data_IF_571915006833
#
_entry.id   IF_571915006833
#
_cell.length_a   1.000
_cell.length_b   1.000
_cell.length_c   1.000
_cell.angle_alpha   90.00
_cell.angle_beta   90.00
_cell.angle_gamma   90.00
#
_symmetry.space_group_name_H-M   'P 1'
#
loop_
_entity.id
_entity.type
_entity.pdbx_description
1 polymer ?
#
# COMPACT_ATOMS: atom_id res chain seq x y z
N UNK A 1 1.65 10.88 -4.86
CA UNK A 1 1.42 9.87 -3.16
C UNK A 1 1.26 8.82 -2.56
N UNK A 2 1.43 8.38 -1.81
CA UNK A 2 0.88 7.70 -0.86
C UNK A 2 1.20 7.59 0.55
N UNK A 3 0.97 6.53 1.37
CA UNK A 3 1.38 7.00 2.63
C UNK A 3 2.72 6.87 2.99
N UNK A 4 3.51 7.08 2.29
CA UNK A 4 5.10 6.86 2.18
C UNK A 4 5.47 8.60 1.92
N UNK A 5 5.13 8.71 0.45
CA UNK A 5 5.77 9.97 0.12
C UNK A 5 4.93 10.98 -0.11
N UNK A 6 4.20 11.58 0.41
CA UNK A 6 2.65 12.13 0.81
C UNK A 6 2.58 12.61 2.07
N UNK A 7 3.71 13.16 2.68
CA UNK A 7 3.58 13.98 3.57
C UNK A 7 3.19 15.51 3.25
N UNK A 8 2.96 16.38 4.48
CA UNK A 8 2.92 17.92 4.24
C UNK A 8 3.65 18.34 3.58
N UNK A 9 5.40 17.61 3.88
CA UNK A 9 5.93 19.04 3.34
C UNK A 9 6.37 18.09 1.73
N UNK A 10 6.53 16.64 1.44
CA UNK A 10 6.39 16.49 0.42
C UNK A 10 5.66 16.81 -0.83
N UNK A 11 4.03 17.33 -0.63
CA UNK A 11 2.93 17.79 -1.11
C UNK A 11 3.30 19.54 -1.40
N UNK A 12 3.67 19.91 -0.33
CA UNK A 12 3.96 21.17 -0.29
C UNK A 12 5.54 21.94 -1.39
N UNK A 13 6.39 20.71 -1.35
CA UNK A 13 7.52 21.01 -2.97
C UNK A 13 6.91 20.48 -3.47
N UNK A 14 5.86 19.41 -4.05
CA UNK A 14 4.90 18.91 -5.17
C UNK A 14 4.35 20.70 -6.04
N UNK A 15 3.76 21.16 -4.78
CA UNK A 15 2.54 22.59 -5.32
C UNK A 15 3.59 23.52 -5.33
N UNK A 16 5.21 23.74 -5.18
CA UNK A 16 5.96 24.43 -5.20
C UNK A 16 6.52 24.66 -6.60
N UNK A 17 7.07 23.07 -6.74
CA UNK A 17 7.22 22.87 -8.11
C UNK A 17 6.34 23.17 -9.39
N UNK A 18 4.67 23.44 -9.05
CA UNK A 18 3.87 23.07 -10.46
C UNK A 18 3.42 24.87 -10.26
N UNK A 19 3.60 24.99 -9.05
CA UNK A 19 2.90 26.67 -8.67
C UNK A 19 3.28 27.40 -10.02
N UNK A 20 1.91 27.95 -10.47
CA UNK A 20 2.22 28.79 -12.14
C UNK A 20 2.68 28.37 -13.09
N UNK A 21 2.69 26.77 -13.34
CA UNK A 21 2.94 25.71 -14.58
C UNK A 21 1.85 25.37 -14.99
N UNK A 22 2.03 24.16 -16.10
CA UNK A 22 1.15 23.50 -16.83
C UNK A 22 1.65 22.41 -17.13
N UNK A 23 1.01 21.09 -16.92
CA UNK A 23 1.39 19.87 -16.65
C UNK A 23 2.09 19.75 -18.69
N UNK A 24 2.90 18.91 -18.79
CA UNK A 24 2.53 18.05 -20.30
C UNK A 24 1.65 17.81 -20.61
N UNK A 25 1.16 18.34 -22.08
CA UNK A 25 -0.45 17.35 -22.41
C UNK A 25 -0.55 15.93 -22.25
N UNK A 26 0.39 15.44 -22.48
CA UNK A 26 0.85 13.98 -22.61
C UNK A 26 0.68 13.10 -21.20
N UNK A 27 0.65 13.79 -19.85
CA UNK A 27 0.69 13.33 -19.35
C UNK A 27 -0.33 13.59 -18.12
N UNK A 28 -0.62 12.31 -17.58
CA UNK A 28 -2.07 12.26 -16.59
C UNK A 28 -1.36 12.41 -14.99
N UNK A 29 -1.34 13.73 -14.22
CA UNK A 29 -0.62 13.27 -13.03
C UNK A 29 -1.79 13.69 -12.32
N UNK A 30 -1.69 12.82 -11.61
CA UNK A 30 -2.49 11.66 -10.04
C UNK A 30 -1.98 12.45 -8.90
N UNK A 31 -2.40 12.90 -8.07
CA UNK A 31 -1.90 13.47 -6.67
C UNK A 31 -2.98 12.60 -5.33
N UNK A 32 -2.29 11.69 -4.60
CA UNK A 32 -2.82 10.80 -3.94
C UNK A 32 -2.49 12.27 -2.19
N UNK A 33 -2.76 12.70 -1.48
CA UNK A 33 -1.97 13.00 0.16
C UNK A 33 -2.40 12.15 1.17
N UNK A 34 -1.72 12.92 1.91
CA UNK A 34 -1.13 11.23 2.37
C UNK A 34 -1.96 11.03 3.66
N UNK A 35 -3.16 11.91 4.11
CA UNK A 35 -4.20 11.90 5.16
C UNK A 35 -5.04 13.26 4.54
N UNK A 36 -5.96 13.17 5.33
CA UNK A 36 -7.52 14.23 5.10
C UNK A 36 -6.75 15.18 5.94
N UNK A 37 -6.16 15.12 6.76
CA UNK A 37 -5.42 16.29 7.61
C UNK A 37 -4.14 17.01 6.27
N UNK A 38 -3.55 16.28 5.73
CA UNK A 38 -2.84 16.72 4.67
C UNK A 38 -3.59 17.58 3.75
N UNK A 39 -4.54 16.85 3.23
CA UNK A 39 -5.30 17.24 2.13
C UNK A 39 -6.07 18.71 2.71
N UNK A 40 -6.52 18.89 3.67
CA UNK A 40 -7.50 19.84 4.33
C UNK A 40 -6.07 21.40 4.51
N UNK A 41 -4.94 20.90 5.37
CA UNK A 41 -4.12 21.91 5.09
C UNK A 41 -3.40 22.54 3.89
N UNK A 42 -3.21 21.37 2.75
CA UNK A 42 -3.13 22.16 1.43
C UNK A 42 -3.80 22.84 0.77
N UNK A 43 -5.23 22.50 1.23
CA UNK A 43 -6.47 23.44 1.16
C UNK A 43 -6.51 24.85 1.81
N UNK A 44 -6.57 24.62 2.76
CA UNK A 44 -6.59 26.00 3.56
C UNK A 44 -5.12 26.76 3.20
N UNK A 45 -3.93 26.27 2.86
CA UNK A 45 -2.80 27.31 2.73
C UNK A 45 -2.85 27.32 0.85
N UNK A 46 -3.32 27.03 -0.04
CA UNK A 46 -3.70 27.02 -1.57
C UNK A 46 -2.90 26.17 -2.06
N UNK A 47 -2.20 25.65 -1.62
CA UNK A 47 -0.77 24.86 -2.19
C UNK A 47 -1.75 23.88 -3.37
N UNK A 48 -2.91 23.39 -2.83
CA UNK A 48 -4.16 22.15 -3.36
C UNK A 48 -4.79 23.16 -4.77
N UNK A 49 -5.15 24.54 -4.84
CA UNK A 49 -5.53 25.52 -5.81
C UNK A 49 -4.12 25.41 -6.75
N UNK A 50 -3.50 25.19 -6.59
CA UNK A 50 -2.12 25.49 -7.33
C UNK A 50 -1.66 24.42 -8.29
N UNK A 51 -2.00 22.96 -7.31
CA UNK A 51 -1.58 21.54 -8.31
C UNK A 51 -2.84 21.78 -8.70
N UNK A 52 -4.01 21.86 -8.74
CA UNK A 52 -5.31 21.26 -10.00
C UNK A 52 -4.80 22.40 -10.79
N UNK A 53 -4.73 23.93 -10.43
CA UNK A 53 -4.31 24.80 -11.64
C UNK A 53 -2.85 24.07 -12.90
N UNK A 54 -2.02 23.70 -12.37
CA UNK A 54 -1.39 22.82 -12.66
C UNK A 54 -1.92 21.69 -13.88
N UNK A 55 -3.11 21.00 -13.84
CA UNK A 55 -3.37 19.76 -14.33
C UNK A 55 -3.97 18.90 -13.25
N UNK A 56 -3.29 18.35 -12.31
CA UNK A 56 -3.06 17.59 -11.30
C UNK A 56 -4.80 16.87 -11.13
N UNK A 57 -5.14 16.13 -11.55
CA UNK A 57 -6.01 15.19 -10.49
C UNK A 57 -5.95 14.78 -8.73
N UNK A 58 -6.72 15.31 -8.56
CA UNK A 58 -6.47 15.03 -6.86
C UNK A 58 -7.53 13.25 -6.71
N UNK A 59 -6.96 12.75 -6.11
CA UNK A 59 -7.37 11.42 -5.44
C UNK A 59 -7.36 11.04 -3.92
N UNK A 60 -8.29 10.28 -3.70
CA UNK A 60 -8.80 10.00 -2.23
C UNK A 60 -7.62 9.76 -1.17
N UNK A 61 -7.40 10.24 -0.09
CA UNK A 61 -6.09 9.94 0.66
C UNK A 61 -6.20 8.34 0.95
N UNK A 62 -5.97 7.20 0.01
CA UNK A 62 -6.25 5.93 0.39
C UNK A 62 -5.13 5.16 -0.19
N UNK A 63 -5.06 4.38 -0.34
CA UNK A 63 -4.01 3.36 -0.91
C UNK A 63 -4.44 2.74 -1.79
N UNK A 64 -5.37 3.37 -2.93
CA UNK A 64 -6.24 3.06 -4.24
C UNK A 64 -4.86 2.58 -5.09
N UNK A 65 -4.08 3.80 -5.96
CA UNK A 65 -3.54 3.49 -6.77
C UNK A 65 -2.00 3.17 -6.81
N UNK A 66 -1.33 3.01 -5.15
CA UNK A 66 -0.37 2.04 -5.14
C UNK A 66 -0.78 0.83 -6.05
N UNK A 67 -1.61 -0.01 -6.10
CA UNK A 67 -2.51 -1.08 -6.19
C UNK A 67 -3.03 -1.01 -8.03
N UNK A 68 -2.69 0.09 -8.55
CA UNK A 68 -3.68 0.26 -9.48
C UNK A 68 -5.26 0.39 -9.80
N UNK A 69 -6.18 0.48 -8.62
CA UNK A 69 -7.30 1.15 -8.30
C UNK A 69 -7.11 2.51 -8.51
N UNK A 70 -8.14 3.20 -9.37
CA UNK A 70 -8.44 4.41 -9.24
C UNK A 70 -7.41 5.17 -10.31
N UNK A 71 -6.28 4.62 -10.36
CA UNK A 71 -4.91 4.79 -11.42
C UNK A 71 -4.24 3.63 -12.02
N UNK A 72 -4.06 3.66 -13.25
CA UNK A 72 -2.95 2.84 -13.25
C UNK A 72 -2.49 2.74 -14.92
N UNK A 73 -1.80 2.53 -15.23
CA UNK A 73 -0.64 2.87 -16.70
C UNK A 73 -2.08 2.06 -17.62
N UNK A 74 -2.02 2.53 -18.88
CA UNK A 74 -2.15 1.39 -20.09
C UNK A 74 -1.49 0.90 -20.49
N UNK A 75 -1.69 -0.42 -21.47
CA UNK A 75 -0.82 -1.51 -21.81
C UNK A 75 0.46 -0.88 -22.14
N UNK A 76 1.64 -1.21 -21.98
CA UNK A 76 3.02 -0.60 -22.54
C UNK A 76 3.51 0.67 -21.95
N UNK A 77 2.36 1.33 -21.16
CA UNK A 77 2.54 2.87 -20.77
C UNK A 77 3.23 2.54 -19.91
N UNK A 78 4.32 3.66 -19.88
CA UNK A 78 5.13 4.43 -18.58
C UNK A 78 4.43 4.97 -17.33
N UNK A 79 4.81 4.69 -16.13
CA UNK A 79 4.37 5.42 -14.80
C UNK A 79 5.32 5.31 -14.22
N UNK A 80 5.57 6.82 -13.70
CA UNK A 80 6.37 7.47 -12.48
C UNK A 80 5.72 7.24 -10.95
N UNK A 81 6.27 6.98 -10.29
CA UNK A 81 5.55 6.73 -8.77
C UNK A 81 5.69 6.76 -7.86
N UNK A 82 5.33 7.45 -7.00
CA UNK A 82 6.02 7.83 -5.80
C UNK A 82 5.81 7.05 -4.33
N UNK A 83 5.65 5.74 -4.79
CA UNK A 83 4.98 4.68 -3.67
C UNK A 83 6.25 4.00 -3.27
N UNK A 84 6.18 3.29 -1.89
CA UNK A 84 7.40 2.37 -2.01
C UNK A 84 7.33 0.99 -2.25
N UNK A 85 6.68 0.72 -3.41
CA UNK A 85 6.99 -0.98 -3.61
C UNK A 85 6.58 -0.71 -5.32
N UNK A 86 7.55 -2.04 -6.14
CA UNK A 86 6.97 -2.08 -7.35
C UNK A 86 7.72 -3.75 -7.52
N UNK A 87 6.52 -4.10 -8.68
CA UNK A 87 6.85 -5.37 -9.17
C UNK A 87 6.39 -5.44 -10.38
N UNK A 88 6.33 -6.42 -11.28
CA UNK A 88 5.69 -6.72 -12.36
C UNK A 88 4.23 -6.73 -12.49
N UNK A 89 3.35 -5.90 -13.11
CA UNK A 89 2.07 -6.68 -12.65
C UNK A 89 1.37 -5.87 -11.64
N UNK A 90 2.14 -5.21 -10.80
CA UNK A 90 1.36 -4.38 -9.13
C UNK A 90 0.64 -3.43 -9.90
N UNK A 91 0.47 -2.50 -10.98
CA UNK A 91 -0.54 -1.98 -10.96
C UNK A 91 -0.80 -1.78 -12.48
N UNK A 92 -2.11 -2.13 -13.41
CA UNK A 92 -1.94 -2.14 -14.65
C UNK A 92 -2.37 -3.46 -15.04
N UNK A 93 -1.46 -3.71 -16.14
CA UNK A 93 -1.19 -5.05 -17.18
C UNK A 93 0.55 -5.27 -17.03
N UNK A 94 0.60 -6.65 -16.82
CA UNK A 94 2.24 -7.18 -17.13
C UNK A 94 3.31 -6.04 -17.21
N UNK A 95 3.00 -5.90 -18.70
CA UNK A 95 3.68 -4.85 -19.91
C UNK A 95 4.13 -3.69 -19.45
N UNK A 96 2.98 -3.02 -18.46
CA UNK A 96 2.89 -1.62 -17.88
C UNK A 96 4.26 -1.42 -17.54
N UNK A 97 4.90 -0.12 -17.46
CA UNK A 97 6.72 0.25 -17.40
C UNK A 97 6.70 1.12 -15.96
N UNK A 98 6.47 0.52 -15.21
CA UNK A 98 6.96 1.21 -13.78
C UNK A 98 7.57 1.70 -12.80
N UNK A 99 8.70 2.97 -12.77
CA UNK A 99 8.98 3.24 -12.24
C UNK A 99 8.99 3.73 -10.98
N UNK A 100 10.01 3.69 -9.64
CA UNK A 100 9.64 4.35 -8.42
C UNK A 100 10.41 5.75 -8.67
N UNK A 101 10.35 6.91 -8.09
CA UNK A 101 10.49 8.68 -8.25
C UNK A 101 10.75 9.08 -6.87
N UNK A 102 11.25 9.93 -6.49
CA UNK A 102 10.96 10.61 -5.66
C UNK A 102 9.60 11.89 -5.92
N UNK A 103 8.99 12.20 -4.71
CA UNK A 103 7.83 13.76 -5.37
C UNK A 103 8.33 14.33 -6.08
N UNK A 104 9.47 15.26 -6.00
CA UNK A 104 10.34 16.18 -6.96
C UNK A 104 10.32 15.65 -8.71
N UNK A 105 10.79 14.66 -8.64
CA UNK A 105 11.55 13.59 -10.19
C UNK A 105 9.61 13.95 -10.43
N UNK A 106 8.77 12.84 -10.29
CA UNK A 106 7.83 13.14 -10.58
C UNK A 106 7.12 14.09 -11.15
N UNK A 107 6.68 15.44 -10.10
CA UNK A 107 6.47 16.32 -10.64
C UNK A 107 7.15 17.41 -11.47
N UNK A 108 8.44 16.83 -11.56
CA UNK A 108 9.19 17.41 -12.95
C UNK A 108 8.81 17.27 -13.93
N UNK A 109 9.16 15.58 -14.43
CA UNK A 109 8.91 14.91 -15.34
C UNK A 109 7.21 14.95 -15.83
N UNK A 110 6.31 15.44 -14.66
CA UNK A 110 5.13 16.08 -15.14
C UNK A 110 5.02 17.33 -16.05
N UNK A 111 5.95 18.01 -15.94
CA UNK A 111 6.40 19.48 -16.63
C UNK A 111 6.69 19.17 -17.72
N UNK A 112 7.44 17.90 -18.09
CA UNK A 112 8.01 18.02 -19.03
C UNK A 112 7.85 17.17 -19.95
N UNK A 113 7.09 15.76 -19.56
CA UNK A 113 6.64 14.99 -20.14
C UNK A 113 7.23 14.03 -19.93
N UNK A 114 8.84 14.31 -19.95
CA UNK A 114 9.59 12.73 -19.64
C UNK A 114 10.74 12.82 -18.66
N UNK A 115 11.05 11.68 -18.21
CA UNK A 115 12.24 11.64 -16.93
C UNK A 115 13.23 12.48 -16.99
N UNK A 116 12.81 13.64 -15.84
CA UNK A 116 13.71 14.67 -16.06
C UNK A 116 14.27 14.90 -14.26
N UNK A 117 15.26 15.65 -14.61
CA UNK A 117 16.25 15.75 -13.25
C UNK A 117 14.88 16.89 -12.70
N UNK A 118 15.09 17.15 -11.21
CA UNK A 118 14.75 18.20 -10.68
C UNK A 118 15.21 19.52 -9.92
N UNK A 119 16.76 19.00 -10.52
CA UNK A 119 17.76 20.14 -10.43
C UNK A 119 17.77 21.26 -11.09
N UNK A 120 17.34 20.34 -12.24
CA UNK A 120 17.29 20.99 -13.74
C UNK A 120 16.11 22.60 -14.27
N UNK A 121 15.19 22.18 -12.92
CA UNK A 121 14.06 23.84 -12.75
C UNK A 121 14.73 24.43 -11.71
N UNK A 122 15.68 24.46 -11.29
CA UNK A 122 16.54 25.58 -10.26
C UNK A 122 17.09 24.93 -8.80
N UNK A 123 16.75 26.14 -8.08
CA UNK A 123 17.04 25.64 -7.03
C UNK A 123 15.96 24.91 -5.86
N UNK A 124 15.84 24.34 -5.07
CA UNK A 124 14.82 23.15 -3.82
C UNK A 124 14.23 24.45 -3.61
N UNK A 125 12.84 24.05 -3.63
CA UNK A 125 11.40 25.08 -2.63
C UNK A 125 12.04 25.22 -1.12
N UNK A 126 11.98 26.05 -0.23
CA UNK A 126 11.97 26.23 1.13
C UNK A 126 10.71 25.56 1.69
N UNK A 127 10.42 24.61 2.10
CA UNK A 127 9.21 24.52 3.17
C UNK A 127 9.36 24.78 4.03
N UNK A 128 8.38 25.94 5.14
CA UNK A 128 8.17 26.13 6.41
C UNK A 128 7.27 25.09 6.82
N UNK A 129 7.65 24.07 7.68
CA UNK A 129 6.55 23.67 8.18
C UNK A 129 6.08 24.90 9.29
N UNK A 130 4.43 24.23 9.58
CA UNK A 130 3.04 25.25 10.19
C UNK A 130 3.72 24.66 11.81
N UNK A 131 3.42 25.71 12.25
CA UNK A 131 3.67 25.50 14.07
C UNK A 131 2.80 24.56 14.89
N UNK A 132 1.28 24.80 14.14
CA UNK A 132 0.25 23.84 14.22
C UNK A 132 -0.21 23.03 13.28
N UNK A 133 -0.24 21.58 13.08
CA UNK A 133 -1.00 21.08 12.38
C UNK A 133 -2.53 21.09 13.00
N UNK A 134 -3.17 21.10 11.72
CA UNK A 134 -4.93 21.25 11.94
C UNK A 134 -5.47 19.80 12.58
N UNK A 135 -6.12 19.99 13.51
CA UNK A 135 -6.64 18.78 14.09
C UNK A 135 -8.01 18.69 13.80
N UNK A 136 -8.42 18.18 13.22
CA UNK A 136 -10.08 17.71 13.23
C UNK A 136 -10.61 16.23 13.29
N UNK A 137 -10.99 15.73 14.42
CA UNK A 137 -12.11 14.54 14.93
C UNK A 137 -12.77 14.36 14.36
N UNK A 138 -13.84 15.32 13.87
CA UNK A 138 -15.38 15.13 13.66
C UNK A 138 -16.12 14.00 13.25
N UNK A 139 -15.02 12.89 12.66
CA UNK A 139 -15.42 11.46 11.85
C UNK A 139 -14.49 10.77 12.73
N UNK A 140 -13.99 11.18 13.59
CA UNK A 140 -13.79 9.75 14.53
C UNK A 140 -14.94 9.36 15.41
N UNK A 141 -15.32 7.95 15.70
CA UNK A 141 -15.95 7.60 17.07
C UNK A 141 -15.21 7.66 17.79
N UNK A 142 -16.01 7.92 18.88
CA UNK A 142 -14.93 7.56 20.00
C UNK A 142 -15.38 6.04 20.59
N UNK A 143 -14.49 5.25 21.19
CA UNK A 143 -15.35 4.03 22.22
C UNK A 143 -16.68 4.36 23.00
N UNK A 144 -17.20 3.31 23.13
CA UNK A 144 -18.35 3.13 23.65
C UNK A 144 -18.31 3.56 25.06
N UNK A 145 -18.92 4.14 26.19
CA UNK A 145 -18.55 4.14 27.63
C UNK A 145 -18.46 2.53 28.52
N UNK A 146 -16.96 2.62 29.77
CA UNK A 146 -17.30 1.32 29.89
C UNK A 146 -18.41 0.66 30.44
N UNK A 147 -19.51 1.54 30.79
CA UNK A 147 -20.60 1.08 30.81
C UNK A 147 -21.60 0.66 29.89
N UNK A 148 -21.21 0.59 28.69
CA UNK A 148 -22.03 -0.01 27.21
C UNK A 148 -20.60 -0.86 26.80
N UNK A 149 -19.46 -1.02 26.75
CA UNK A 149 -19.12 -1.74 26.20
C UNK A 149 -19.47 -2.86 25.83
N UNK A 150 -20.36 -3.68 26.94
CA UNK A 150 -20.46 -5.29 26.69
C UNK A 150 -21.65 -5.34 25.98
N UNK A 151 -22.46 -3.97 25.96
CA UNK A 151 -23.45 -3.80 25.02
C UNK A 151 -23.58 -3.50 23.52
N UNK A 152 -22.09 -3.53 22.75
CA UNK A 152 -21.63 -3.22 21.54
C UNK A 152 -21.83 -4.21 20.84
N UNK A 153 -22.71 -4.47 19.86
CA UNK A 153 -23.06 -5.35 19.11
C UNK A 153 -21.57 -5.43 17.55
N UNK A 154 -21.29 -6.49 17.37
CA UNK A 154 -19.95 -6.68 16.65
C UNK A 154 -20.41 -6.84 14.96
N UNK A 155 -20.83 -5.97 13.85
CA UNK A 155 -21.42 -6.27 12.91
C UNK A 155 -20.04 -6.59 11.92
N UNK A 156 -20.97 -7.85 11.78
CA UNK A 156 -19.71 -8.90 10.82
C UNK A 156 -19.86 -8.53 9.16
N UNK A 157 -19.44 -8.35 8.23
CA UNK A 157 -19.97 -8.41 6.79
C UNK A 157 -20.07 -9.75 6.49
N UNK A 158 -20.53 -10.58 5.20
CA UNK A 158 -20.18 -11.78 4.84
C UNK A 158 -18.70 -12.47 4.60
N UNK A 159 -17.91 -11.72 4.32
CA UNK A 159 -16.32 -12.06 4.21
C UNK A 159 -15.98 -11.84 5.61
N UNK A 160 -15.97 -11.28 6.45
CA UNK A 160 -15.29 -11.06 7.83
C UNK A 160 -15.72 -12.60 8.72
N UNK A 161 -14.45 -13.17 8.85
CA UNK A 161 -14.40 -14.38 9.50
C UNK A 161 -14.03 -14.21 11.35
N UNK A 162 -14.19 -14.88 12.35
CA UNK A 162 -14.07 -14.53 13.45
C UNK A 162 -12.62 -15.16 13.11
N UNK A 163 -11.43 -14.33 14.10
CA UNK A 163 -10.10 -14.30 14.28
C UNK A 163 -9.40 -15.60 14.21
N UNK A 164 -8.41 -16.00 14.00
CA UNK A 164 -7.57 -17.17 14.36
C UNK A 164 -7.40 -17.09 16.10
N UNK A 165 -7.27 -17.91 16.73
CA UNK A 165 -7.39 -17.98 18.05
C UNK A 165 -6.02 -18.86 18.20
N UNK A 166 -4.86 -18.87 18.30
CA UNK A 166 -4.00 -19.67 18.65
C UNK A 166 -3.82 -20.20 20.21
N UNK A 167 -3.08 -21.22 20.92
CA UNK A 167 -2.50 -21.55 22.11
C UNK A 167 -1.33 -20.80 22.51
N UNK A 168 -1.06 -20.86 23.46
CA UNK A 168 0.42 -20.61 23.77
C UNK A 168 1.65 -21.51 23.24
N UNK A 169 2.21 -20.64 22.54
CA UNK A 169 3.18 -21.75 21.94
C UNK A 169 4.20 -22.87 22.78
N UNK A 170 4.10 -24.04 22.80
CA UNK A 170 5.08 -24.75 23.32
C UNK A 170 6.36 -24.90 23.63
N UNK A 171 7.38 -25.10 24.29
CA UNK A 171 8.86 -24.99 24.64
C UNK A 171 8.86 -26.25 23.82
N UNK A 172 8.78 -27.33 23.32
CA UNK A 172 9.05 -28.08 21.87
C UNK A 172 8.13 -28.17 21.01
N UNK A 173 8.61 -28.22 19.80
CA UNK A 173 7.71 -28.28 18.33
C UNK A 173 8.15 -29.44 17.48
N UNK A 174 7.22 -30.62 17.60
CA UNK A 174 7.89 -32.08 16.85
C UNK A 174 7.02 -31.98 15.24
N UNK A 175 7.48 -31.63 14.15
CA UNK A 175 6.77 -31.59 12.80
C UNK A 175 7.78 -32.03 11.87
N UNK A 176 6.87 -32.34 10.75
CA UNK A 176 7.83 -32.54 9.39
C UNK A 176 8.15 -31.37 8.80
N UNK A 177 9.32 -31.32 8.29
CA UNK A 177 9.65 -30.28 7.16
C UNK A 177 8.32 -30.70 5.39
N UNK A 178 7.42 -29.13 5.81
CA UNK A 178 6.08 -29.87 4.32
C UNK A 178 6.32 -28.26 3.54
N UNK A 179 7.74 -28.03 3.67
CA UNK A 179 7.79 -26.94 2.48
C UNK A 179 9.28 -26.18 2.95
N UNK A 180 10.32 -26.85 1.30
CA UNK A 180 11.29 -26.06 1.64
C UNK A 180 11.77 -24.69 0.29
N UNK A 181 12.18 -22.83 0.52
CA UNK A 181 11.85 -22.56 -0.17
C UNK A 181 13.22 -22.08 -0.22
N UNK A 182 13.91 -20.82 -1.08
CA UNK A 182 14.99 -20.20 -1.46
C UNK A 182 15.38 -18.98 -0.58
N UNK A 183 15.98 -18.17 -1.13
CA UNK A 183 16.52 -16.89 -0.36
C UNK A 183 15.13 -16.10 -1.06
N UNK A 184 15.12 -14.86 -0.42
CA UNK A 184 14.63 -13.79 -0.85
C UNK A 184 12.97 -13.94 -1.12
N UNK A 185 12.48 -14.66 -0.44
CA UNK A 185 10.88 -15.06 -0.09
C UNK A 185 10.16 -13.54 0.68
N UNK A 186 9.43 -13.44 -0.43
CA UNK A 186 8.58 -11.67 0.10
C UNK A 186 7.11 -12.03 0.62
N UNK A 187 6.61 -11.48 1.08
CA UNK A 187 5.08 -11.53 2.01
C UNK A 187 4.21 -11.59 0.66
N UNK A 188 4.18 -11.89 -0.81
CA UNK A 188 3.41 -11.76 -1.71
C UNK A 188 3.90 -13.32 -2.34
N UNK A 189 4.89 -14.14 -1.96
CA UNK A 189 5.08 -15.20 -2.00
C UNK A 189 4.63 -16.23 -1.10
N UNK A 190 4.42 -15.77 0.35
CA UNK A 190 3.73 -16.24 1.03
C UNK A 190 2.35 -16.13 1.60
N UNK A 191 1.85 -14.96 0.82
CA UNK A 191 0.18 -14.42 1.19
C UNK A 191 0.46 -13.83 -0.47
N UNK A 192 -0.17 -13.83 -1.59
CA UNK A 192 -0.24 -13.20 -2.56
C UNK A 192 -1.58 -12.26 -2.54
N UNK A 193 -1.53 -11.00 -2.70
CA UNK A 193 -2.33 -9.64 -2.59
C UNK A 193 -2.91 -9.49 -4.13
N UNK A 194 -3.53 -10.39 -5.00
CA UNK A 194 -3.99 -9.70 -6.36
C UNK A 194 -5.65 -9.32 -6.07
N UNK A 195 -6.39 -9.10 -7.08
CA UNK A 195 -7.64 -8.09 -7.01
C UNK A 195 -8.63 -9.55 -6.68
N UNK A 196 -8.49 -10.90 -6.93
CA UNK A 196 -8.75 -12.41 -6.76
C UNK A 196 -8.89 -12.47 -4.90
N UNK A 197 -8.07 -12.29 -4.20
CA UNK A 197 -7.75 -12.49 -3.18
C UNK A 197 -8.26 -10.90 -2.00
N UNK A 198 -7.96 -10.77 -2.49
CA UNK A 198 -8.37 -8.44 -1.68
C UNK A 198 -9.75 -8.52 -0.82
N UNK A 199 -10.68 -9.20 -1.58
CA UNK A 199 -11.65 -9.03 -0.91
C UNK A 199 -11.69 -9.82 0.56
N UNK A 200 -11.53 -10.40 0.82
CA UNK A 200 -11.36 -11.93 0.71
C UNK A 200 -10.20 -11.46 2.14
N UNK A 201 -9.41 -10.61 2.66
CA UNK A 201 -8.74 -10.50 3.42
C UNK A 201 -8.99 -10.50 5.34
N UNK A 202 -10.25 -10.31 5.07
CA UNK A 202 -10.55 -10.85 6.91
C UNK A 202 -11.17 -12.36 7.09
N UNK A 203 -10.77 -13.08 6.21
CA UNK A 203 -11.58 -14.35 5.98
C UNK A 203 -9.96 -15.10 5.92
N UNK A 204 -9.16 -15.55 6.83
CA UNK A 204 -7.97 -16.43 6.95
C UNK A 204 -8.41 -18.40 6.40
N UNK A 205 -9.93 -18.41 6.90
CA UNK A 205 -10.20 -19.84 6.32
C UNK A 205 -9.74 -19.71 5.13
N UNK A 206 -10.62 -18.62 3.86
CA UNK A 206 -10.56 -18.72 2.63
C UNK A 206 -8.69 -18.37 1.84
N UNK A 207 -8.69 -17.44 2.62
CA UNK A 207 -7.03 -17.03 2.20
C UNK A 207 -6.12 -18.06 2.37
N UNK A 208 -6.56 -19.31 3.24
CA UNK A 208 -5.30 -20.55 3.31
C UNK A 208 -4.92 -21.21 1.81
N UNK A 209 -5.96 -21.31 1.15
CA UNK A 209 -6.21 -22.05 -0.29
C UNK A 209 -4.84 -21.44 -0.96
N UNK A 210 -4.05 -20.01 -0.59
CA UNK A 210 -3.11 -19.55 -1.34
C UNK A 210 -2.26 -19.56 -1.33
N UNK A 211 -1.90 -19.70 0.54
CA UNK A 211 -0.69 -19.74 1.18
C UNK A 211 0.06 -20.64 0.55
N UNK A 212 1.45 -20.19 -0.16
CA UNK A 212 2.64 -20.41 -0.77
C UNK A 212 2.30 -20.74 -2.23
N UNK A 213 1.09 -20.71 -2.68
CA UNK A 213 0.76 -21.17 -4.33
C UNK A 213 1.06 -20.81 -4.81
N UNK A 214 2.36 -19.93 -4.97
CA UNK A 214 2.70 -19.48 -6.12
C UNK A 214 4.13 -20.00 -5.88
N UNK A 215 4.51 -20.16 -5.04
CA UNK A 215 6.21 -21.26 -4.71
C UNK A 215 5.45 -22.80 -5.14
N UNK A 216 4.58 -23.50 -4.66
CA UNK A 216 4.33 -24.53 -4.91
C UNK A 216 2.30 -24.55 -4.99
N UNK A 217 2.18 -24.83 -5.85
CA UNK A 217 0.47 -24.65 -5.83
C UNK A 217 -0.30 -25.80 -5.09
N UNK A 218 0.27 -26.97 -4.89
CA UNK A 218 0.13 -28.20 -3.81
C UNK A 218 0.21 -28.29 -2.63
N UNK A 219 0.82 -26.79 -1.91
CA UNK A 219 0.95 -27.00 -0.80
C UNK A 219 -0.12 -26.59 0.48
N UNK A 220 -1.18 -25.81 -0.17
CA UNK A 220 -1.77 -25.67 0.66
C UNK A 220 -3.06 -26.73 1.34
N UNK A 221 -3.24 -27.70 -0.17
CA UNK A 221 -3.91 -29.26 0.10
C UNK A 221 -2.49 -30.12 1.03
N UNK A 222 -1.59 -29.57 0.90
CA UNK A 222 -0.76 -30.76 1.65
C UNK A 222 -0.33 -30.52 3.06
N UNK A 223 -0.79 -29.01 3.38
CA UNK A 223 -0.42 -28.82 5.01
C UNK A 223 -2.04 -29.12 5.06
N UNK A 224 -2.71 -28.76 4.55
CA UNK A 224 -4.01 -28.92 5.22
C UNK A 224 -4.31 -30.50 5.71
N UNK A 225 -4.11 -31.52 5.13
CA UNK A 225 -3.32 -33.10 5.16
C UNK A 225 -2.83 -33.95 6.10
N UNK A 226 -1.62 -32.75 6.20
CA UNK A 226 -0.74 -32.82 7.51
C UNK A 226 -0.89 -32.68 8.64
N UNK A 227 -2.16 -31.72 8.72
CA UNK A 227 -2.45 -30.72 10.10
C UNK A 227 -1.44 -29.56 10.89
N UNK A 228 -0.21 -29.82 10.33
CA UNK A 228 1.02 -28.80 11.19
C UNK A 228 2.53 -29.58 10.24
N UNK A 229 3.39 -28.08 10.02
CA UNK A 229 4.45 -28.40 9.44
C UNK A 229 5.54 -27.06 9.25
N UNK A 230 6.92 -27.39 9.64
CA UNK A 230 7.82 -26.56 9.64
C UNK A 230 7.80 -26.55 8.02
N UNK A 231 8.32 -24.73 8.17
CA UNK A 231 8.72 -24.66 6.27
C UNK A 231 9.99 -23.94 6.40
N UNK A 232 10.90 -24.19 5.75
CA UNK A 232 12.57 -23.73 5.89
C UNK A 232 12.72 -22.80 4.82
N UNK A 233 12.91 -21.63 5.13
CA UNK A 233 13.59 -20.37 4.25
C UNK A 233 14.87 -20.44 4.41
N UNK A 234 15.20 -19.54 2.90
CA UNK A 234 17.07 -19.63 3.16
C UNK A 234 16.63 -18.05 3.43
N UNK A 235 17.61 -17.15 3.29
CA UNK A 235 18.05 -15.70 3.61
C UNK A 235 17.51 -14.48 2.99
N UNK A 236 16.29 -13.64 3.87
CA UNK A 236 16.03 -12.57 3.99
C UNK A 236 14.59 -13.42 3.90
N UNK A 237 14.17 -13.96 4.62
CA UNK A 237 12.56 -14.67 4.49
C UNK A 237 11.21 -13.51 4.77
N UNK A 238 10.93 -13.57 4.08
CA UNK A 238 9.05 -13.09 4.71
C UNK A 238 9.50 -11.11 4.49
N UNK A 239 10.30 -10.71 3.62
CA UNK A 239 10.83 -9.44 2.94
C UNK A 239 9.57 -8.77 2.35
N UNK A 240 9.40 -7.49 2.58
CA UNK A 240 8.22 -7.10 1.03
C UNK A 240 7.73 -6.12 2.22
N UNK A 241 6.08 -5.87 1.70
CA UNK A 241 5.33 -5.33 2.99
C UNK A 241 4.99 -5.80 3.95
N UNK A 242 4.91 -4.83 4.69
CA UNK A 242 3.83 -5.77 6.12
C UNK A 242 2.87 -6.04 6.28
N UNK A 243 2.25 -7.33 5.96
CA UNK A 243 1.20 -8.07 5.75
C UNK A 243 1.13 -9.31 7.30
N UNK A 244 0.02 -8.96 7.74
CA UNK A 244 -0.31 -9.66 9.06
C UNK A 244 -0.75 -11.00 8.11
N UNK A 245 -1.28 -11.04 7.28
CA UNK A 245 -1.76 -12.23 6.75
C UNK A 245 -0.60 -13.34 5.98
N UNK A 246 0.60 -13.00 5.98
CA UNK A 246 1.64 -13.88 5.70
C UNK A 246 2.06 -14.34 7.21
N UNK A 247 1.87 -14.20 8.04
CA UNK A 247 1.86 -14.73 8.94
C UNK A 247 0.69 -15.70 9.61
N UNK A 248 -0.48 -14.46 10.02
CA UNK A 248 -1.86 -15.38 10.32
C UNK A 248 -2.00 -16.76 9.20
N UNK A 249 -1.95 -16.71 7.81
CA UNK A 249 -2.38 -17.91 7.28
C UNK A 249 -1.10 -18.95 7.27
N UNK A 250 -0.36 -19.41 7.08
CA UNK A 250 0.53 -20.18 7.70
C UNK A 250 -0.26 -20.63 9.19
N UNK A 251 0.12 -19.68 10.23
CA UNK A 251 -0.21 -20.19 11.54
C UNK A 251 -1.65 -21.15 11.76
N UNK A 252 -2.81 -20.43 10.65
CA UNK A 252 -3.98 -21.46 10.50
C UNK A 252 -3.79 -22.76 9.96
N UNK A 253 -3.08 -22.88 9.27
CA UNK A 253 -2.68 -24.27 8.79
C UNK A 253 -2.09 -25.30 9.78
N UNK A 254 -1.28 -24.78 10.58
CA UNK A 254 -0.16 -25.01 11.50
C UNK A 254 0.82 -24.80 11.68
#
# INVERSE_FOLDING_TARGET
>A
GSCTNSSFVDMMKVASILKGKTIDPSVSLCIAPGSKQVLNMLALNGALSDMISAGARILESACGPCIGMGQSPNSGGVSLRTFNRNFEGRSGTKDGQIYLVSPEVAAASALTGYLTDPRQLGDAPEISMPEHFIVNDNMIEPPASPEDADKVEVLRGPNIKPFPKTEKLPEEITAKAVLKVGDNITTDHIMPAGAKILPYRSNIPHLSQYCFAVCDETFPERIKAEGKGFIIGGANYGQGSSREHAALVPLYLG
#
